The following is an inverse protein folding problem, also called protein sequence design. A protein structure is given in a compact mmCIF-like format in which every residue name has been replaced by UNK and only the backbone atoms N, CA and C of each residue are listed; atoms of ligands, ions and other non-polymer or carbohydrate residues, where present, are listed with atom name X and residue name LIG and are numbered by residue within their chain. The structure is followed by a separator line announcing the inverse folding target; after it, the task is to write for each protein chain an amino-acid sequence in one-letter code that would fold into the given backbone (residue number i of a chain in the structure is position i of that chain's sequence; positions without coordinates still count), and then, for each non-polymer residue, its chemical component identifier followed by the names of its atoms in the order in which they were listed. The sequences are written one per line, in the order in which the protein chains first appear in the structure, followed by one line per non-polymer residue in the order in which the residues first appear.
data_IF_346297474835
#
_entry.id   IF_346297474835
#
_cell.length_a   1.000
_cell.length_b   1.000
_cell.length_c   1.000
_cell.angle_alpha   90.00
_cell.angle_beta   90.00
_cell.angle_gamma   90.00
#
_symmetry.space_group_name_H-M   'P 1'
#
loop_
_entity.id
_entity.type
_entity.pdbx_description
1 polymer ?
#
# COMPACT_ATOMS: atom_id res chain seq x y z
N UNK A 1 11.37 -53.89 11.47
CA UNK A 1 12.71 -52.69 11.76
C UNK A 1 12.06 -51.46 11.45
N UNK A 2 11.06 -50.41 11.74
CA UNK A 2 9.68 -49.57 11.33
C UNK A 2 10.85 -48.49 10.90
N UNK A 3 10.89 -48.01 9.51
CA UNK A 3 11.56 -47.12 8.92
C UNK A 3 10.92 -46.00 9.01
N UNK A 4 10.59 -45.44 9.81
CA UNK A 4 9.33 -43.83 10.00
C UNK A 4 9.40 -43.10 8.52
N UNK A 5 8.27 -43.26 7.66
CA UNK A 5 8.85 -42.34 6.96
C UNK A 5 8.21 -40.57 7.44
N UNK A 6 8.69 -40.31 7.91
CA UNK A 6 8.67 -38.50 8.46
C UNK A 6 8.79 -37.47 7.71
N UNK A 7 8.07 -37.53 6.72
CA UNK A 7 7.92 -35.62 6.39
C UNK A 7 8.38 -34.58 6.57
N UNK A 8 9.39 -34.09 6.46
CA UNK A 8 10.02 -32.90 6.84
C UNK A 8 9.61 -32.42 6.36
N UNK A 9 8.49 -30.84 7.56
CA UNK A 9 8.25 -29.91 7.27
C UNK A 9 9.29 -28.84 7.50
N UNK A 10 10.05 -28.72 6.52
CA UNK A 10 11.36 -27.52 6.77
C UNK A 10 10.78 -26.84 8.20
N UNK A 11 11.36 -26.94 8.91
CA UNK A 11 11.27 -25.51 10.20
C UNK A 11 11.92 -24.19 9.57
N UNK A 12 11.18 -22.97 9.50
CA UNK A 12 11.38 -21.57 9.09
C UNK A 12 12.98 -21.75 9.16
N UNK A 13 13.29 -21.97 10.35
CA UNK A 13 14.78 -21.79 10.71
C UNK A 13 15.96 -22.04 9.47
N UNK A 14 15.36 -22.87 8.38
CA UNK A 14 16.24 -23.21 7.77
C UNK A 14 15.77 -22.87 6.26
N UNK A 15 14.96 -21.68 6.37
CA UNK A 15 14.77 -21.07 4.79
C UNK A 15 15.32 -19.32 5.20
N UNK A 16 15.77 -19.15 3.82
CA UNK A 16 16.33 -17.48 3.91
C UNK A 16 15.18 -17.25 2.35
N UNK A 17 15.41 -15.87 2.66
CA UNK A 17 14.80 -15.08 1.45
C UNK A 17 15.76 -14.62 0.47
N UNK A 18 15.81 -14.79 -0.96
CA UNK A 18 16.91 -14.95 -1.75
C UNK A 18 15.78 -13.47 -2.14
N UNK A 19 16.51 -12.46 -2.45
CA UNK A 19 15.71 -11.03 -3.61
C UNK A 19 16.91 -10.77 -4.60
N UNK A 20 16.44 -10.97 -5.75
CA UNK A 20 16.98 -10.89 -7.00
C UNK A 20 16.72 -9.85 -8.09
N UNK A 21 16.90 -9.32 -8.57
CA UNK A 21 16.83 -8.25 -9.79
C UNK A 21 16.17 -9.07 -11.10
N UNK A 22 15.23 -8.34 -11.76
CA UNK A 22 14.50 -9.52 -12.71
C UNK A 22 15.43 -9.39 -13.49
N UNK A 23 16.49 -8.75 -14.08
CA UNK A 23 16.83 -8.34 -15.45
C UNK A 23 18.30 -9.04 -15.10
N UNK A 24 19.37 -10.00 -15.51
CA UNK A 24 20.55 -10.06 -15.43
C UNK A 24 21.36 -8.73 -15.84
N UNK A 25 22.81 -9.06 -14.55
CA UNK A 25 23.47 -7.66 -15.14
C UNK A 25 24.08 -7.58 -16.45
N UNK A 26 24.21 -8.41 -16.95
CA UNK A 26 24.37 -8.40 -18.93
C UNK A 26 23.75 -7.53 -19.41
N UNK A 27 22.28 -7.47 -18.83
CA UNK A 27 21.32 -6.43 -19.41
C UNK A 27 21.79 -4.65 -19.10
N UNK A 28 23.09 -4.38 -18.12
CA UNK A 28 23.65 -3.56 -17.91
C UNK A 28 23.71 -2.71 -18.94
N UNK A 29 22.82 -1.16 -19.16
CA UNK A 29 23.14 -0.35 -20.40
C UNK A 29 24.66 -0.13 -20.57
N UNK A 30 25.13 -1.07 -21.22
CA UNK A 30 26.88 -0.09 -21.62
C UNK A 30 26.82 1.44 -21.89
N UNK A 31 27.33 2.35 -21.54
CA UNK A 31 27.28 3.67 -22.07
C UNK A 31 28.51 4.17 -22.98
N UNK A 32 27.66 3.75 -24.01
CA UNK A 32 28.37 4.99 -25.46
C UNK A 32 28.37 6.09 -24.71
N UNK A 33 29.04 7.08 -24.93
CA UNK A 33 29.01 8.88 -24.52
C UNK A 33 28.70 9.30 -25.63
N UNK A 34 28.56 8.91 -27.07
CA UNK A 34 28.20 9.12 -28.87
C UNK A 34 26.70 8.76 -28.74
N UNK A 35 25.77 8.46 -28.28
CA UNK A 35 24.54 8.15 -28.65
C UNK A 35 23.55 8.79 -28.68
N UNK A 36 23.21 9.40 -29.67
CA UNK A 36 21.99 10.77 -29.86
C UNK A 36 20.66 9.91 -28.97
N UNK A 37 19.82 11.06 -27.79
CA UNK A 37 19.36 10.66 -26.83
C UNK A 37 17.86 10.25 -27.20
N UNK A 38 17.31 10.75 -28.04
CA UNK A 38 16.21 10.03 -28.79
C UNK A 38 16.19 8.51 -28.83
N UNK A 39 17.47 7.97 -29.81
CA UNK A 39 17.95 7.03 -30.49
C UNK A 39 18.17 5.46 -29.06
N UNK A 40 18.60 6.55 -28.11
CA UNK A 40 19.16 5.85 -26.78
C UNK A 40 17.74 5.23 -25.99
N UNK A 41 17.01 6.16 -26.35
CA UNK A 41 15.35 5.98 -25.62
C UNK A 41 15.40 4.66 -26.25
N UNK A 42 14.83 4.96 -27.57
CA UNK A 42 14.42 4.01 -28.53
C UNK A 42 14.82 2.50 -28.17
N UNK A 43 16.20 2.55 -28.25
CA UNK A 43 16.81 1.28 -28.30
C UNK A 43 16.28 0.77 -26.83
N UNK A 44 16.27 1.63 -25.81
CA UNK A 44 16.12 0.57 -24.71
C UNK A 44 14.61 0.38 -24.95
N UNK A 45 13.53 1.62 -24.87
CA UNK A 45 12.38 1.23 -25.10
C UNK A 45 11.74 -0.66 -25.56
N UNK A 46 12.16 -0.78 -26.67
CA UNK A 46 12.23 -1.90 -27.17
C UNK A 46 11.67 -3.43 -26.27
N UNK A 47 12.65 -3.12 -24.84
CA UNK A 47 12.43 -3.94 -24.01
C UNK A 47 10.82 -3.66 -23.28
N UNK A 48 10.29 -4.99 -23.37
CA UNK A 48 8.80 -5.02 -23.29
C UNK A 48 8.61 -5.09 -21.44
N UNK A 49 9.62 -5.49 -20.58
CA UNK A 49 9.73 -5.85 -19.09
C UNK A 49 10.79 -4.48 -18.53
N UNK A 50 11.13 -3.71 -19.23
CA UNK A 50 11.60 -2.08 -18.79
C UNK A 50 10.96 -1.38 -19.17
N UNK A 51 9.58 -1.58 -20.07
CA UNK A 51 8.59 -0.55 -20.18
C UNK A 51 7.73 -0.91 -19.52
N UNK A 52 7.20 -2.02 -19.07
CA UNK A 52 5.99 -2.16 -17.71
C UNK A 52 6.67 -1.95 -16.48
N UNK A 53 7.87 -1.89 -16.03
CA UNK A 53 9.00 -1.58 -14.87
C UNK A 53 8.59 -0.25 -14.73
N UNK A 54 8.58 0.73 -15.89
CA UNK A 54 8.97 1.92 -15.75
C UNK A 54 7.26 2.48 -16.14
N UNK A 55 6.40 1.41 -16.06
CA UNK A 55 5.22 2.10 -16.20
C UNK A 55 4.41 1.83 -14.80
N UNK A 56 4.80 0.73 -14.25
CA UNK A 56 4.40 0.41 -12.44
C UNK A 56 4.74 1.68 -11.65
N UNK A 57 6.39 1.84 -11.74
CA UNK A 57 7.19 2.59 -10.80
C UNK A 57 7.07 4.23 -11.20
N UNK A 58 6.35 4.38 -12.05
CA UNK A 58 6.32 6.41 -12.92
C UNK A 58 5.87 6.38 -14.00
N UNK A 59 4.23 6.41 -13.92
CA UNK A 59 2.99 7.09 -15.01
C UNK A 59 3.62 8.21 -15.95
N UNK A 60 4.44 9.19 -14.76
CA UNK A 60 4.99 10.40 -15.51
C UNK A 60 5.95 10.31 -16.76
N UNK A 61 6.91 9.47 -15.79
CA UNK A 61 8.25 8.77 -17.03
C UNK A 61 7.48 8.31 -18.48
N UNK A 62 6.75 7.08 -18.02
CA UNK A 62 6.10 6.11 -19.08
C UNK A 62 5.53 7.22 -20.47
N UNK A 63 4.48 8.05 -19.72
CA UNK A 63 4.01 9.14 -20.36
C UNK A 63 4.76 9.80 -21.14
N UNK A 64 6.02 10.36 -20.20
CA UNK A 64 6.96 11.29 -20.92
C UNK A 64 7.10 10.78 -21.80
N UNK A 65 7.91 9.86 -22.04
CA UNK A 65 9.09 8.74 -23.30
C UNK A 65 7.55 8.28 -24.22
N UNK A 66 6.46 7.97 -24.04
CA UNK A 66 5.56 7.73 -24.60
C UNK A 66 5.04 8.93 -25.81
N UNK A 67 5.22 9.85 -25.15
CA UNK A 67 5.04 11.73 -25.84
C UNK A 67 6.25 11.75 -27.09
N UNK A 68 7.39 11.47 -26.24
CA UNK A 68 8.44 11.66 -26.94
C UNK A 68 9.01 11.13 -28.24
N UNK A 69 8.44 9.51 -28.06
CA UNK A 69 8.56 8.98 -29.52
C UNK A 69 7.51 9.02 -30.29
N UNK A 70 6.19 9.65 -29.96
CA UNK A 70 4.96 10.15 -31.02
C UNK A 70 5.58 11.53 -31.70
N UNK A 71 6.22 12.32 -30.90
CA UNK A 71 6.02 13.65 -31.34
C UNK A 71 7.76 14.40 -30.51
N UNK A 72 9.10 13.80 -31.23
CA UNK A 72 10.31 14.15 -30.88
C UNK A 72 10.67 15.59 -30.79
N UNK A 73 10.09 16.63 -31.48
CA UNK A 73 10.35 17.40 -31.95
C UNK A 73 9.46 18.63 -30.94
N UNK A 74 8.23 18.11 -30.18
CA UNK A 74 8.03 18.47 -29.50
C UNK A 74 8.56 19.68 -28.01
N UNK A 75 9.67 18.59 -27.32
CA UNK A 75 10.35 18.53 -26.24
C UNK A 75 11.66 18.81 -26.56
N UNK A 76 11.99 19.98 -26.19
CA UNK A 76 13.38 20.42 -26.04
C UNK A 76 14.39 20.02 -25.21
N UNK A 77 15.54 19.92 -25.93
CA UNK A 77 16.62 18.76 -25.48
C UNK A 77 16.98 18.53 -24.01
N UNK A 78 16.81 19.85 -23.39
CA UNK A 78 17.06 19.44 -21.87
C UNK A 78 15.95 18.35 -21.48
N UNK A 79 14.77 18.49 -21.78
CA UNK A 79 13.98 17.51 -21.34
C UNK A 79 14.21 16.35 -21.69
N UNK A 80 14.51 16.13 -23.25
CA UNK A 80 14.44 14.41 -23.78
C UNK A 80 16.01 14.15 -22.80
N UNK A 81 16.78 15.02 -22.73
CA UNK A 81 18.18 14.43 -21.55
C UNK A 81 17.57 13.80 -20.04
N UNK A 82 17.18 14.45 -19.58
CA UNK A 82 15.92 14.20 -18.39
C UNK A 82 14.98 13.43 -18.50
N UNK A 83 14.70 12.37 -19.76
CA UNK A 83 13.67 11.20 -19.96
C UNK A 83 14.57 10.22 -19.91
N UNK A 84 16.17 10.86 -21.12
CA UNK A 84 16.67 9.48 -20.91
C UNK A 84 17.47 9.34 -19.92
N UNK A 85 17.84 9.94 -19.21
CA UNK A 85 18.83 9.84 -17.85
C UNK A 85 17.60 9.16 -16.65
N UNK A 86 16.58 9.43 -16.80
CA UNK A 86 15.72 8.84 -15.93
C UNK A 86 15.38 7.51 -16.18
N UNK A 87 15.47 7.12 -17.64
CA UNK A 87 15.22 5.73 -18.41
C UNK A 87 16.97 4.76 -18.04
N UNK A 88 17.70 5.01 -17.82
CA UNK A 88 18.99 4.42 -17.69
C UNK A 88 18.83 4.36 -16.68
N UNK A 89 18.64 5.10 -15.29
CA UNK A 89 18.50 5.23 -13.81
C UNK A 89 17.56 3.54 -13.74
N UNK A 90 16.35 3.20 -14.36
CA UNK A 90 15.51 2.36 -14.22
C UNK A 90 16.42 1.38 -14.87
N UNK A 91 16.90 1.29 -16.46
CA UNK A 91 17.42 0.44 -16.55
C UNK A 91 18.90 -0.73 -16.46
N UNK A 92 19.85 0.66 -15.46
CA UNK A 92 20.30 0.38 -13.81
C UNK A 92 19.68 -0.45 -12.80
N UNK A 93 18.72 0.07 -12.63
CA UNK A 93 18.20 -0.73 -11.60
C UNK A 93 17.50 -1.92 -11.97
N UNK A 94 16.90 -2.33 -12.97
CA UNK A 94 16.33 -3.72 -13.26
C UNK A 94 17.31 -4.60 -13.56
N UNK A 95 18.74 -4.42 -13.55
CA UNK A 95 19.88 -5.29 -13.67
C UNK A 95 20.30 -5.56 -12.46
N UNK A 96 20.55 -5.15 -11.34
CA UNK A 96 21.62 -4.26 -10.35
C UNK A 96 20.85 -4.12 -9.38
N UNK A 97 19.98 -3.93 -9.00
CA UNK A 97 19.24 -3.57 -7.32
C UNK A 97 18.68 -4.64 -6.97
N UNK A 98 18.91 -5.49 -5.46
CA UNK A 98 18.03 -6.42 -4.98
C UNK A 98 16.57 -5.81 -4.21
N UNK A 99 16.80 -4.42 -4.32
CA UNK A 99 15.69 -4.52 -3.39
C UNK A 99 14.24 -4.21 -4.27
N UNK A 100 13.03 -5.19 -3.20
CA UNK A 100 11.96 -5.52 -4.32
C UNK A 100 11.19 -4.17 -4.28
N UNK A 101 10.91 -4.07 -5.40
CA UNK A 101 10.23 -2.65 -5.93
C UNK A 101 9.33 -2.99 -7.33
N UNK A 102 8.24 -2.76 -7.04
CA UNK A 102 7.60 -3.01 -8.67
C UNK A 102 7.81 -4.18 -9.03
N UNK A 103 8.02 -4.42 -10.43
CA UNK A 103 8.26 -5.40 -11.31
C UNK A 103 10.43 -5.43 -11.29
N UNK A 104 10.89 -4.46 -10.72
CA UNK A 104 12.50 -4.32 -10.79
C UNK A 104 13.12 -5.57 -10.70
N UNK A 105 12.54 -6.25 -9.28
CA UNK A 105 13.38 -7.03 -8.69
C UNK A 105 12.42 -7.77 -7.72
N UNK A 106 12.40 -9.48 -7.47
CA UNK A 106 11.80 -10.48 -7.03
C UNK A 106 12.29 -10.56 -5.95
N UNK A 107 11.13 -11.76 -4.86
CA UNK A 107 12.09 -12.31 -3.57
C UNK A 107 11.02 -13.72 -3.95
N UNK A 108 12.11 -15.14 -3.01
CA UNK A 108 11.45 -16.29 -3.21
C UNK A 108 12.07 -16.44 -1.68
N UNK A 109 11.52 -17.97 -1.16
CA UNK A 109 12.00 -18.43 -0.13
C UNK A 109 12.67 -19.54 -0.52
N UNK A 110 13.87 -19.49 -0.07
CA UNK A 110 14.74 -20.85 -0.56
C UNK A 110 15.52 -21.86 1.01
N UNK A 111 15.31 -22.64 1.06
CA UNK A 111 15.85 -23.62 2.19
C UNK A 111 17.53 -23.98 1.78
N UNK A 112 18.23 -23.78 3.13
CA UNK A 112 19.35 -23.42 3.09
C UNK A 112 19.79 -24.95 3.38
N UNK A 113 20.53 -26.03 2.31
CA UNK A 113 21.11 -27.38 2.53
C UNK A 113 22.70 -27.13 1.62
N UNK A 114 23.20 -28.10 1.54
CA UNK A 114 24.27 -28.68 1.36
C UNK A 114 23.71 -28.69 0.15
N UNK A 115 24.72 -29.06 -1.65
CA UNK A 115 24.19 -29.67 -2.98
C UNK A 115 24.43 -28.34 -3.42
N UNK A 116 23.48 -28.24 -4.63
CA UNK A 116 23.78 -27.32 -6.42
C UNK A 116 23.27 -26.27 -5.86
N UNK A 117 23.95 -25.17 -6.80
CA UNK A 117 23.44 -23.74 -6.32
C UNK A 117 22.24 -23.41 -6.70
N UNK A 118 21.77 -22.67 -6.29
CA UNK A 118 20.54 -22.45 -6.07
C UNK A 118 20.09 -21.47 -8.02
N UNK A 119 19.32 -22.01 -8.76
CA UNK A 119 18.96 -21.75 -10.21
C UNK A 119 17.61 -21.03 -9.96
N UNK A 120 17.99 -19.82 -11.04
CA UNK A 120 17.18 -18.71 -10.74
C UNK A 120 16.04 -18.91 -12.02
N UNK A 121 14.87 -19.10 -11.94
CA UNK A 121 14.01 -19.91 -13.52
C UNK A 121 13.23 -18.27 -13.63
N UNK A 122 12.77 -18.84 -15.22
CA UNK A 122 12.01 -17.41 -15.60
C UNK A 122 10.60 -17.13 -14.84
N UNK A 123 10.19 -18.20 -14.13
CA UNK A 123 8.00 -18.34 -14.07
C UNK A 123 7.84 -16.91 -12.78
N UNK A 124 8.53 -15.87 -13.15
CA UNK A 124 7.85 -14.81 -12.10
C UNK A 124 6.72 -14.55 -12.05
N UNK A 125 5.92 -14.37 -10.67
CA UNK A 125 4.44 -14.69 -10.44
C UNK A 125 4.50 -13.22 -10.29
N UNK A 126 3.55 -12.16 -10.29
CA UNK A 126 3.14 -10.75 -9.96
C UNK A 126 2.40 -11.10 -9.27
N UNK A 127 2.39 -10.30 -7.58
CA UNK A 127 1.21 -9.80 -6.91
C UNK A 127 1.03 -8.28 -6.71
N UNK A 128 0.02 -8.18 -7.36
CA UNK A 128 -0.73 -6.51 -7.05
C UNK A 128 -1.49 -5.93 -6.43
N UNK A 129 -1.56 -5.06 -5.90
CA UNK A 129 -1.76 -4.85 -4.53
C UNK A 129 -2.93 -3.52 -4.76
N UNK A 130 -3.94 -2.70 -4.54
CA UNK A 130 -4.20 -1.51 -4.36
C UNK A 130 -3.62 -0.73 -3.51
N UNK A 131 -2.78 0.61 -3.84
CA UNK A 131 -2.25 1.64 -2.99
C UNK A 131 -2.96 1.90 -2.18
N UNK A 132 -2.20 2.18 -0.85
CA UNK A 132 -3.20 2.49 0.44
C UNK A 132 -3.61 4.00 0.00
N UNK A 133 -3.05 4.85 -0.77
CA UNK A 133 -4.09 6.36 -0.70
C UNK A 133 -5.56 5.82 -1.37
N UNK A 134 -5.41 5.02 -3.08
CA UNK A 134 -6.73 4.99 -2.88
C UNK A 134 -7.76 3.90 -2.51
N UNK A 135 -7.04 3.38 -1.64
CA UNK A 135 -7.73 2.48 -0.89
C UNK A 135 -8.21 3.18 0.11
N UNK A 136 -7.75 4.16 0.60
CA UNK A 136 -8.30 5.60 1.83
C UNK A 136 -9.34 6.00 1.11
N UNK A 137 -9.19 6.50 0.00
CA UNK A 137 -9.78 7.32 -0.85
C UNK A 137 -11.52 6.75 -0.98
N UNK A 138 -11.33 5.23 -1.45
CA UNK A 138 -12.29 4.55 -1.54
C UNK A 138 -13.12 4.37 -0.51
N UNK A 139 -12.28 4.35 1.13
CA UNK A 139 -13.06 3.69 2.30
C UNK A 139 -14.02 5.19 2.74
N UNK A 140 -13.24 6.35 2.14
CA UNK A 140 -13.88 7.42 2.61
C UNK A 140 -15.32 8.26 2.13
N UNK A 141 -15.33 7.06 0.85
CA UNK A 141 -16.65 7.34 0.00
C UNK A 141 -17.96 6.35 0.55
N UNK A 142 -17.50 5.46 1.22
CA UNK A 142 -18.34 4.30 1.74
C UNK A 142 -18.83 5.10 3.16
N UNK A 143 -20.18 5.02 3.60
CA UNK A 143 -20.68 5.41 4.96
C UNK A 143 -20.77 4.74 6.22
N UNK A 144 -20.05 4.98 6.80
CA UNK A 144 -18.84 3.77 8.03
C UNK A 144 -20.75 3.52 8.28
N UNK A 145 -21.40 4.33 8.93
CA UNK A 145 -22.78 4.01 9.99
C UNK A 145 -23.79 3.34 9.12
N UNK A 146 -24.02 2.72 7.67
CA UNK A 146 -24.47 1.73 7.18
C UNK A 146 -24.90 0.60 8.64
N UNK A 147 -26.07 0.21 8.34
CA UNK A 147 -26.73 -0.53 9.63
C UNK A 147 -26.07 -1.81 9.97
N UNK A 148 -25.36 -2.77 8.47
CA UNK A 148 -24.73 -3.88 8.62
C UNK A 148 -23.12 -3.82 8.47
N UNK A 149 -22.85 -2.87 8.59
CA UNK A 149 -21.69 -1.98 9.39
C UNK A 149 -20.78 -3.04 10.42
N UNK A 150 -19.57 -3.42 10.82
CA UNK A 150 -19.21 -3.50 12.15
C UNK A 150 -18.57 -2.16 12.52
N UNK A 151 -18.71 -1.74 13.65
CA UNK A 151 -18.20 -0.37 14.30
C UNK A 151 -17.27 -0.89 15.50
N UNK A 152 -16.63 -0.63 15.82
CA UNK A 152 -15.83 -0.73 17.10
C UNK A 152 -14.71 0.32 17.83
N UNK A 153 -15.06 1.02 18.74
CA UNK A 153 -13.97 1.72 19.55
C UNK A 153 -12.48 1.87 19.16
N UNK A 154 -12.26 2.77 18.56
CA UNK A 154 -10.59 3.08 18.32
C UNK A 154 -10.02 2.41 19.06
N UNK A 155 -8.84 1.65 18.97
CA UNK A 155 -8.24 0.39 19.92
C UNK A 155 -7.03 2.14 20.13
N UNK A 156 -6.89 2.64 19.44
CA UNK A 156 -5.65 4.10 19.74
C UNK A 156 -6.44 5.10 20.75
N UNK A 157 -7.59 5.10 20.72
CA UNK A 157 -8.30 6.31 21.45
C UNK A 157 -8.15 6.28 23.02
N UNK A 158 -7.88 7.06 23.83
CA UNK A 158 -7.73 6.63 24.92
C UNK A 158 -8.02 8.21 25.93
N UNK A 159 -8.81 7.79 27.44
CA UNK A 159 -8.84 8.57 28.31
C UNK A 159 -7.83 8.72 28.74
N UNK A 160 -7.81 10.50 29.02
CA UNK A 160 -7.51 11.63 29.60
C UNK A 160 -8.29 12.68 30.46
N UNK A 161 -8.40 11.76 31.60
CA UNK A 161 -8.81 12.29 32.53
C UNK A 161 -10.91 12.36 32.32
N UNK A 162 -11.29 13.46 32.08
CA UNK A 162 -12.76 13.80 31.30
C UNK A 162 -13.04 13.47 30.41
N UNK A 163 -12.22 12.98 29.38
CA UNK A 163 -12.30 13.09 27.61
C UNK A 163 -11.29 12.15 27.07
N UNK A 164 -12.44 11.42 25.94
CA UNK A 164 -11.59 10.37 24.82
C UNK A 164 -10.63 11.47 23.94
N UNK A 165 -9.89 10.87 23.21
CA UNK A 165 -9.03 11.52 22.77
C UNK A 165 -8.39 10.47 21.66
N UNK A 166 -8.40 10.84 20.18
CA UNK A 166 -7.70 10.35 19.30
C UNK A 166 -6.71 11.16 18.52
N UNK A 167 -5.51 10.41 18.38
CA UNK A 167 -4.43 11.21 18.32
C UNK A 167 -4.22 11.02 16.49
N UNK A 168 -5.01 10.23 15.84
CA UNK A 168 -5.20 10.25 14.51
C UNK A 168 -6.37 10.30 14.25
N UNK A 169 -6.54 11.22 13.41
CA UNK A 169 -7.83 11.65 12.52
C UNK A 169 -7.81 10.24 10.93
N UNK A 170 -8.45 9.29 10.80
CA UNK A 170 -8.22 8.38 9.83
C UNK A 170 -8.95 8.98 8.05
N UNK A 171 -9.60 9.76 8.87
CA UNK A 171 -10.69 10.69 7.28
C UNK A 171 -9.94 12.34 7.71
N UNK A 172 -9.15 12.47 8.41
CA UNK A 172 -8.57 13.71 8.49
C UNK A 172 -7.95 14.51 7.06
N UNK A 173 -8.24 15.91 6.74
CA UNK A 173 -7.31 15.66 5.63
C UNK A 173 -5.86 15.92 4.99
N UNK A 174 -5.79 15.57 4.03
CA UNK A 174 -4.38 15.10 3.30
C UNK A 174 -3.34 15.95 3.91
N UNK A 175 -2.85 15.61 5.32
CA UNK A 175 -0.93 15.80 5.25
C UNK A 175 -0.97 16.07 6.74
N UNK A 176 -2.23 16.91 7.57
CA UNK A 176 -1.89 17.05 8.94
C UNK A 176 -1.99 16.12 9.73
N UNK A 177 -1.12 15.06 10.22
CA UNK A 177 -0.42 14.12 10.62
C UNK A 177 -0.57 14.48 12.38
N UNK A 178 -1.10 15.51 12.45
CA UNK A 178 -0.97 15.83 14.01
C UNK A 178 -2.64 16.13 14.64
N UNK A 179 -3.69 15.94 13.74
CA UNK A 179 -5.16 16.41 14.42
C UNK A 179 -5.79 15.61 15.53
N UNK A 180 -5.12 15.77 16.62
CA UNK A 180 -5.77 15.11 17.78
C UNK A 180 -7.40 15.42 18.11
N UNK A 181 -8.25 14.17 17.52
CA UNK A 181 -9.32 14.84 18.30
C UNK A 181 -9.60 14.58 20.05
N UNK A 182 -10.45 15.42 20.41
CA UNK A 182 -11.11 14.79 21.87
C UNK A 182 -12.14 15.60 22.40
N UNK A 183 -13.06 14.21 22.76
CA UNK A 183 -14.64 14.47 22.90
C UNK A 183 -14.70 14.86 24.47
N UNK A 184 -15.18 15.24 25.10
CA UNK A 184 -15.67 15.03 26.97
C UNK A 184 -16.58 13.67 26.78
N UNK A 185 -15.97 12.90 27.50
CA UNK A 185 -16.51 11.30 28.41
C UNK A 185 -18.16 11.40 28.73
N UNK A 186 -18.86 12.26 28.06
CA UNK A 186 -20.51 12.12 28.52
C UNK A 186 -21.08 10.68 28.87
N UNK A 187 -22.47 10.30 29.44
CA UNK A 187 -23.15 8.87 29.10
C UNK A 187 -23.04 8.58 28.12
N UNK A 188 -23.57 9.30 26.93
CA UNK A 188 -23.58 8.72 25.83
C UNK A 188 -22.27 8.15 24.84
N UNK A 189 -20.67 8.96 25.11
CA UNK A 189 -19.94 8.78 25.03
C UNK A 189 -19.74 7.19 25.70
N UNK A 190 -19.41 7.08 26.89
CA UNK A 190 -19.45 5.98 28.29
C UNK A 190 -19.98 4.87 27.54
N UNK A 191 -21.44 5.35 27.20
CA UNK A 191 -22.34 4.00 26.87
C UNK A 191 -21.16 3.30 25.26
N UNK A 192 -21.16 3.84 24.48
CA UNK A 192 -20.86 3.43 23.47
C UNK A 192 -18.96 2.87 23.23
N UNK A 193 -18.46 3.47 24.40
CA UNK A 193 -17.06 2.89 24.76
C UNK A 193 -17.08 1.66 25.48
N UNK A 194 -18.39 1.43 26.14
CA UNK A 194 -18.55 0.03 26.69
C UNK A 194 -19.46 -0.94 25.86
N UNK A 195 -19.79 -0.42 24.53
CA UNK A 195 -20.89 -1.61 24.10
C UNK A 195 -19.68 -1.84 23.00
N UNK A 196 -18.80 -0.94 22.40
CA UNK A 196 -17.92 -0.88 21.37
C UNK A 196 -16.87 -1.54 21.77
N UNK A 197 -16.22 -1.89 22.61
CA UNK A 197 -14.89 -2.14 23.02
C UNK A 197 -14.75 -3.68 22.05
N UNK A 198 -15.78 -4.30 21.12
CA UNK A 198 -15.43 -5.20 20.11
C UNK A 198 -16.43 -4.72 18.70
N UNK A 199 -16.21 -5.37 17.50
CA UNK A 199 -16.75 -5.22 16.32
C UNK A 199 -18.68 -5.39 16.61
N UNK A 200 -19.15 -4.07 16.66
CA UNK A 200 -20.41 -3.85 16.87
C UNK A 200 -21.41 -3.74 15.46
N UNK A 201 -22.79 -4.44 15.18
CA UNK A 201 -23.52 -3.86 14.02
C UNK A 201 -24.08 -2.44 14.72
N UNK A 202 -23.79 -1.47 13.56
CA UNK A 202 -24.45 -0.37 13.63
C UNK A 202 -25.97 -0.04 14.20
N UNK A 203 -26.58 -1.22 13.18
CA UNK A 203 -28.13 -1.33 14.12
C UNK A 203 -28.05 -1.68 15.52
N UNK A 204 -27.41 -2.70 15.65
CA UNK A 204 -27.33 -3.27 17.30
C UNK A 204 -26.76 -2.12 18.02
N UNK A 205 -26.20 -1.11 17.98
CA UNK A 205 -25.34 -0.50 18.53
C UNK A 205 -26.40 0.71 18.82
N UNK A 206 -27.06 1.10 17.54
CA UNK A 206 -28.05 2.52 17.69
C UNK A 206 -29.57 1.31 18.88
N UNK A 207 -29.69 0.15 18.57
CA UNK A 207 -30.59 -0.44 19.18
C UNK A 207 -30.66 -0.32 20.71
N UNK A 208 -29.17 -0.42 20.91
CA UNK A 208 -28.58 -0.80 22.68
C UNK A 208 -28.67 0.81 23.28
N UNK A 209 -28.08 1.68 22.05
CA UNK A 209 -28.34 3.44 23.11
C UNK A 209 -29.61 3.56 23.01
N UNK A 210 -30.35 3.51 22.26
CA UNK A 210 -32.10 3.71 22.00
C UNK A 210 -32.29 3.26 23.70
N UNK A 211 -32.60 1.78 23.74
CA UNK A 211 -32.48 1.22 25.00
C UNK A 211 -31.91 2.30 26.22
N UNK A 212 -30.97 2.76 26.37
CA UNK A 212 -30.43 3.58 27.12
C UNK A 212 -30.44 5.23 27.46
N UNK A 213 -31.13 5.53 26.58
CA UNK A 213 -31.48 7.14 26.27
C UNK A 213 -32.67 7.00 25.67
N UNK A 214 -34.23 6.55 26.37
CA UNK A 214 -35.65 6.43 25.63
C UNK A 214 -35.90 7.74 24.54
N UNK A 215 -35.25 8.74 25.65
CA UNK A 215 -35.97 10.16 25.45
C UNK A 215 -35.16 11.11 24.29
N UNK A 216 -33.98 10.25 23.69
CA UNK A 216 -33.28 11.01 22.40
C UNK A 216 -33.96 9.97 21.18
N UNK A 217 -33.92 10.51 20.01
CA UNK A 217 -34.63 10.34 18.41
C UNK A 217 -33.45 9.69 18.15
N UNK A 218 -34.14 8.04 17.20
CA UNK A 218 -33.16 7.69 16.61
C UNK A 218 -32.20 8.63 15.57
N UNK A 219 -32.01 9.53 14.52
CA UNK A 219 -31.97 10.54 14.36
C UNK A 219 -30.48 11.19 14.64
N UNK A 220 -30.96 11.67 16.08
CA UNK A 220 -29.94 12.39 16.77
C UNK A 220 -28.68 11.85 17.31
N UNK A 221 -28.78 10.27 17.46
CA UNK A 221 -28.11 8.91 17.95
C UNK A 221 -27.17 8.41 16.71
N UNK A 222 -28.00 8.86 15.27
CA UNK A 222 -27.46 8.56 14.32
C UNK A 222 -26.22 9.71 13.89
N UNK A 223 -26.43 10.74 14.32
CA UNK A 223 -25.99 11.87 13.64
C UNK A 223 -24.48 12.08 15.27
N UNK A 224 -24.95 11.56 16.46
CA UNK A 224 -23.85 11.74 17.33
C UNK A 224 -22.90 10.70 16.96
N UNK A 225 -22.99 9.35 16.40
CA UNK A 225 -22.46 8.14 16.04
C UNK A 225 -21.31 8.68 15.05
N UNK A 226 -21.73 9.67 14.06
CA UNK A 226 -21.38 10.66 12.72
C UNK A 226 -20.00 11.28 13.41
N UNK A 227 -20.67 12.27 14.23
CA UNK A 227 -19.20 12.70 14.78
C UNK A 227 -18.14 11.81 15.95
N UNK A 228 -18.93 11.05 16.08
CA UNK A 228 -17.44 9.60 17.35
C UNK A 228 -16.82 9.23 15.98
N UNK A 229 -17.20 9.00 14.66
CA UNK A 229 -16.40 8.07 13.49
C UNK A 229 -15.78 9.07 13.07
N UNK A 230 -16.16 10.73 12.65
CA UNK A 230 -15.42 12.07 11.94
C UNK A 230 -14.38 11.84 12.82
N UNK A 231 -14.80 12.03 14.26
CA UNK A 231 -13.44 12.09 15.47
C UNK A 231 -12.44 11.20 15.00
N UNK A 232 -12.75 10.13 14.59
CA UNK A 232 -11.79 8.66 15.10
C UNK A 232 -11.93 8.33 15.70
N UNK A 233 -12.74 8.49 16.77
CA UNK A 233 -13.43 7.72 18.08
C UNK A 233 -13.86 6.68 17.85
N UNK A 234 -14.63 6.51 17.05
CA UNK A 234 -15.35 4.61 16.79
C UNK A 234 -14.82 4.59 14.66
N UNK A 235 -13.97 3.17 14.82
CA UNK A 235 -14.06 2.93 13.03
C UNK A 235 -14.84 1.71 12.44
#
# INVERSE_FOLDING_TARGET
MVKRKEGSVSTLSEMVMLRCPTCSVDRYPARPADVEPVDDIRRMWTDPVLRESVRVASSVLYDGIVRLLVSPDDLNRKKVESLRRALVRYAVRISTRTTPFGTFSGFAMVGVRDGDPVQLGAAHRKHARVGSEFARKLACDVDPLRDEMLVQLNPTAVMRSDRLTSFVRPRGNDGSVNESSSVRATQPVLAVLRIAQTPVRVDALLQKLAAEFPDVDATVLRDFLRELSDAGLIV
#
